data_IF_725226769113
#
_entry.id   IF_725226769113
#
_cell.length_a   1.000
_cell.length_b   1.000
_cell.length_c   1.000
_cell.angle_alpha   90.00
_cell.angle_beta   90.00
_cell.angle_gamma   90.00
#
_symmetry.space_group_name_H-M   'P 1'
#
loop_
_entity.id
_entity.type
_entity.pdbx_description
1 polymer ?
#
# COMPACT_ATOMS: atom_id res chain seq x y z
N UNK A 1 28.58 47.85 0.12
CA UNK A 1 28.99 46.51 0.39
C UNK A 1 28.00 45.60 0.13
N UNK A 2 27.81 44.73 -0.31
CA UNK A 2 27.00 43.44 -0.52
C UNK A 2 27.56 42.66 0.72
N UNK A 3 25.83 42.01 0.96
CA UNK A 3 25.55 41.22 2.14
C UNK A 3 26.79 39.67 1.71
N UNK A 4 27.05 39.02 2.85
CA UNK A 4 27.55 38.40 2.65
C UNK A 4 26.89 37.02 2.28
N UNK A 5 27.94 36.16 1.99
CA UNK A 5 27.41 34.66 0.99
C UNK A 5 26.46 33.90 2.16
N UNK A 6 25.35 33.12 1.82
CA UNK A 6 24.46 32.29 2.98
C UNK A 6 25.05 30.68 2.72
N UNK A 7 24.65 30.39 4.31
CA UNK A 7 24.76 28.94 3.99
C UNK A 7 23.44 28.15 4.78
N UNK A 8 23.11 26.86 4.15
CA UNK A 8 21.86 26.28 4.29
C UNK A 8 22.26 25.15 5.27
N UNK A 9 22.18 25.64 6.49
CA UNK A 9 21.99 24.56 7.59
C UNK A 9 21.76 23.34 7.86
N UNK A 10 20.69 23.00 7.80
CA UNK A 10 19.81 21.58 7.63
C UNK A 10 18.91 22.07 6.24
N UNK A 11 18.48 20.89 5.57
CA UNK A 11 17.11 20.64 4.79
C UNK A 11 17.04 19.72 5.01
N UNK A 12 15.96 19.18 5.53
CA UNK A 12 14.94 18.06 5.21
C UNK A 12 13.42 17.88 4.90
N UNK A 13 13.34 16.53 4.19
CA UNK A 13 12.26 15.76 3.76
C UNK A 13 11.39 16.33 4.79
N UNK A 14 9.76 16.56 3.93
CA UNK A 14 8.67 16.63 4.39
C UNK A 14 7.83 16.56 3.32
N UNK A 15 6.44 15.94 3.78
CA UNK A 15 5.15 15.10 2.64
C UNK A 15 5.36 16.54 2.29
N UNK A 16 5.29 16.16 0.98
CA UNK A 16 5.25 17.53 -0.41
C UNK A 16 5.56 18.78 -0.58
N UNK A 17 7.03 18.54 0.64
CA UNK A 17 7.30 19.75 0.62
C UNK A 17 9.14 19.49 1.63
N UNK A 18 9.18 20.47 1.80
CA UNK A 18 11.08 20.73 2.85
C UNK A 18 10.86 21.77 3.69
N UNK A 19 11.62 21.40 5.15
CA UNK A 19 12.03 22.30 5.69
C UNK A 19 13.96 22.72 5.70
N UNK A 20 13.86 24.38 5.39
CA UNK A 20 15.13 24.55 5.58
C UNK A 20 15.44 25.52 6.82
N UNK A 21 16.87 25.29 7.27
CA UNK A 21 17.35 26.20 8.41
C UNK A 21 18.90 27.25 7.85
N UNK A 22 18.74 28.02 7.60
CA UNK A 22 20.01 28.78 7.06
C UNK A 22 20.52 29.64 8.14
N UNK A 23 21.69 30.25 8.11
CA UNK A 23 22.36 31.03 8.58
C UNK A 23 22.01 32.31 8.88
N UNK A 24 21.55 33.04 9.98
CA UNK A 24 21.35 34.56 10.25
C UNK A 24 21.70 35.11 10.16
N UNK A 25 21.69 36.22 9.66
CA UNK A 25 22.97 37.36 9.17
C UNK A 25 22.41 38.72 9.71
N UNK A 26 22.68 39.30 10.62
CA UNK A 26 22.24 40.77 11.27
C UNK A 26 22.33 42.27 10.41
N UNK A 27 22.88 41.74 9.77
CA UNK A 27 22.94 42.80 8.34
C UNK A 27 22.41 43.08 7.43
N UNK A 28 21.67 41.93 6.89
CA UNK A 28 20.10 41.65 5.88
C UNK A 28 18.78 42.18 6.29
N UNK A 29 18.61 42.89 5.35
CA UNK A 29 17.11 43.31 5.42
C UNK A 29 15.92 41.75 5.56
N UNK A 30 17.13 40.51 4.59
CA UNK A 30 15.74 39.73 4.58
C UNK A 30 16.60 38.41 3.62
N UNK A 31 16.02 37.72 3.41
CA UNK A 31 16.76 36.60 2.29
C UNK A 31 15.95 36.08 1.23
N UNK A 32 16.07 35.52 0.80
CA UNK A 32 15.44 35.24 -1.00
C UNK A 32 15.82 33.73 -1.05
N UNK A 33 15.18 32.45 -0.90
CA UNK A 33 14.93 31.52 -1.40
C UNK A 33 14.92 31.15 -2.63
N UNK A 34 15.34 30.22 -3.41
CA UNK A 34 15.11 29.65 -4.45
C UNK A 34 14.93 28.26 -4.72
N UNK A 35 13.95 28.03 -5.19
CA UNK A 35 13.94 26.05 -5.27
C UNK A 35 13.43 25.73 -6.62
N UNK A 36 13.91 24.39 -7.58
CA UNK A 36 13.55 24.08 -8.54
C UNK A 36 13.82 22.54 -8.99
N UNK A 37 12.64 22.32 -9.57
CA UNK A 37 13.41 20.64 -10.19
C UNK A 37 14.48 20.25 -10.67
N UNK A 38 15.28 21.48 -11.33
CA UNK A 38 16.14 21.74 -11.88
C UNK A 38 17.77 21.87 -11.30
N UNK A 39 18.57 21.69 -11.55
CA UNK A 39 20.00 21.50 -10.91
C UNK A 39 20.34 23.31 -11.34
N UNK A 40 20.18 23.55 -12.72
CA UNK A 40 20.22 24.82 -13.46
C UNK A 40 19.74 25.98 -12.45
N UNK A 41 18.63 25.78 -12.25
CA UNK A 41 17.18 26.61 -11.12
C UNK A 41 16.52 27.31 -12.97
N UNK A 42 16.37 26.66 -14.09
CA UNK A 42 15.72 27.01 -15.10
C UNK A 42 14.03 26.55 -14.43
N UNK A 43 13.46 27.78 -14.67
CA UNK A 43 12.30 27.89 -13.91
C UNK A 43 12.02 27.50 -12.40
N UNK A 44 12.98 28.37 -11.92
CA UNK A 44 12.94 28.12 -10.56
C UNK A 44 11.51 29.41 -9.02
N UNK A 45 11.23 28.55 -8.35
CA UNK A 45 10.69 29.51 -7.37
C UNK A 45 11.30 30.15 -6.54
N UNK A 46 10.99 31.48 -6.67
CA UNK A 46 10.95 32.40 -5.22
C UNK A 46 10.57 32.60 -4.71
N UNK A 47 11.15 32.57 -2.99
CA UNK A 47 10.17 32.93 -1.94
C UNK A 47 10.99 33.77 -0.86
N UNK A 48 10.79 35.45 -1.05
CA UNK A 48 10.96 36.59 -0.22
C UNK A 48 10.41 36.13 1.34
N UNK A 49 11.56 36.50 2.42
CA UNK A 49 11.41 36.52 3.15
C UNK A 49 12.21 37.79 3.95
N UNK A 50 11.12 38.85 4.19
CA UNK A 50 11.38 40.02 4.68
C UNK A 50 11.88 40.29 5.86
N UNK A 51 12.32 39.05 6.75
CA UNK A 51 12.74 39.76 7.96
C UNK A 51 14.07 38.95 7.82
N UNK A 52 15.33 39.75 8.84
CA UNK A 52 16.32 39.30 8.98
C UNK A 52 16.31 38.06 10.20
N UNK A 53 15.46 38.06 10.86
CA UNK A 53 15.13 36.98 12.15
C UNK A 53 14.39 35.82 11.85
N UNK A 54 13.76 35.84 10.48
CA UNK A 54 13.80 34.39 10.28
C UNK A 54 14.83 33.59 9.77
N UNK A 55 15.36 32.56 9.79
CA UNK A 55 15.88 31.81 9.18
C UNK A 55 16.11 30.38 9.19
N UNK A 56 14.50 30.35 9.23
CA UNK A 56 14.02 28.88 8.88
C UNK A 56 12.37 29.04 8.26
N UNK A 57 12.47 28.03 7.37
CA UNK A 57 11.23 28.31 6.52
C UNK A 57 10.97 26.50 6.11
N UNK A 58 9.25 26.47 6.24
CA UNK A 58 8.56 25.13 5.44
C UNK A 58 8.37 25.22 4.21
N UNK A 59 8.47 24.90 2.81
CA UNK A 59 8.22 25.15 2.16
C UNK A 59 7.18 23.86 1.37
N UNK A 60 5.76 24.06 1.39
CA UNK A 60 5.01 23.15 1.02
C UNK A 60 4.43 23.26 -0.37
N UNK A 61 2.90 22.21 -0.77
CA UNK A 61 2.48 21.84 -1.55
C UNK A 61 3.13 21.35 -2.76
N UNK A 62 4.29 20.94 -2.74
CA UNK A 62 5.14 20.60 -3.77
C UNK A 62 4.86 18.69 -4.40
N UNK A 63 5.57 18.19 -5.49
CA UNK A 63 4.95 17.22 -5.54
C UNK A 63 5.66 16.34 -4.76
N UNK A 64 4.68 15.01 -4.65
CA UNK A 64 5.68 14.10 -3.55
C UNK A 64 6.09 13.34 -4.26
N UNK A 65 7.49 13.10 -3.26
CA UNK A 65 8.39 11.84 -4.01
C UNK A 65 9.40 12.56 -5.07
N UNK A 66 9.10 13.87 -5.29
CA UNK A 66 10.26 14.78 -6.21
C UNK A 66 11.41 15.20 -5.92
N UNK A 67 12.49 15.24 -6.47
CA UNK A 67 14.09 16.22 -5.84
C UNK A 67 14.24 17.41 -6.70
N UNK A 68 14.00 18.11 -5.32
CA UNK A 68 14.37 19.43 -5.47
C UNK A 68 15.63 20.19 -5.19
N UNK A 69 16.30 20.71 -5.60
CA UNK A 69 17.33 21.64 -5.32
C UNK A 69 17.05 23.35 -4.89
N UNK A 70 18.10 23.49 -3.90
CA UNK A 70 17.91 24.33 -3.02
C UNK A 70 18.80 25.29 -3.11
N UNK A 71 18.75 27.08 -2.79
CA UNK A 71 19.17 27.61 -2.53
C UNK A 71 19.05 29.21 -1.89
N UNK A 72 19.48 29.29 -1.17
CA UNK A 72 19.23 31.42 0.11
C UNK A 72 20.62 31.79 -0.32
N UNK A 73 20.34 32.82 -0.42
CA UNK A 73 20.64 34.31 -0.33
C UNK A 73 20.53 35.37 0.58
N UNK A 74 21.19 36.63 1.01
CA UNK A 74 20.35 37.28 2.30
C UNK A 74 20.19 39.08 0.55
N UNK A 75 19.94 39.53 1.31
CA UNK A 75 19.37 41.06 0.83
C UNK A 75 19.20 42.05 1.67
N UNK A 76 20.17 43.22 1.14
CA UNK A 76 20.19 44.34 1.91
C UNK A 76 19.34 45.18 1.03
N UNK A 77 18.31 46.40 1.79
CA UNK A 77 17.88 47.55 1.37
C UNK A 77 18.82 48.79 1.77
N UNK A 78 19.03 49.59 1.20
CA UNK A 78 19.78 50.85 1.59
C UNK A 78 18.73 51.35 0.46
N UNK A 79 18.90 52.74 1.37
CA UNK A 79 18.55 54.23 0.85
C UNK A 79 17.10 53.64 -0.69
N UNK A 80 16.00 52.74 -0.47
CA UNK A 80 15.57 51.74 -1.01
C UNK A 80 15.69 51.45 -2.26
N UNK A 81 17.37 50.92 -2.29
CA UNK A 81 17.93 49.82 -3.30
C UNK A 81 18.27 48.46 -2.83
N UNK A 82 17.79 47.72 -3.83
CA UNK A 82 18.43 46.52 -2.93
C UNK A 82 19.30 45.70 -3.23
N UNK A 83 20.12 45.16 -2.19
CA UNK A 83 21.58 44.79 -3.02
C UNK A 83 21.41 43.15 -2.52
N UNK A 84 21.91 42.28 -3.39
CA UNK A 84 21.48 40.64 -3.39
C UNK A 84 22.93 39.93 -2.46
N UNK A 85 22.97 39.70 -1.91
CA UNK A 85 24.79 38.82 -1.58
C UNK A 85 24.52 37.63 -2.79
N UNK A 86 25.44 36.57 -2.49
CA UNK A 86 26.20 35.71 -3.00
C UNK A 86 25.23 34.27 -2.84
N UNK A 87 24.45 33.19 -3.75
CA UNK A 87 23.49 32.56 -3.35
C UNK A 87 24.57 31.60 -2.55
N UNK A 88 23.86 30.48 -1.51
CA UNK A 88 24.37 29.54 -0.77
C UNK A 88 24.91 28.52 -1.84
N UNK A 89 25.74 27.56 -1.42
CA UNK A 89 25.59 26.57 -2.34
C UNK A 89 24.38 25.71 -2.32
N UNK A 90 24.54 24.74 -3.77
CA UNK A 90 23.33 23.89 -4.11
C UNK A 90 23.48 22.96 -2.70
N UNK A 91 21.82 22.50 -2.17
CA UNK A 91 21.42 21.23 -1.56
C UNK A 91 20.38 20.99 -2.25
N UNK A 92 20.06 19.60 -1.88
CA UNK A 92 18.70 19.24 -2.82
C UNK A 92 18.43 18.06 -1.77
N UNK A 93 16.99 18.17 -1.99
CA UNK A 93 16.04 17.31 -0.97
C UNK A 93 14.64 16.52 -1.79
N UNK A 94 14.28 15.13 -1.29
CA UNK A 94 13.46 14.51 -1.98
C UNK A 94 12.43 15.07 -0.64
N UNK A 95 11.06 15.44 -1.60
CA UNK A 95 9.56 14.97 -0.76
C UNK A 95 9.70 14.19 -0.21
N UNK A 96 8.59 14.14 0.56
CA UNK A 96 8.01 12.73 1.27
C UNK A 96 6.70 12.18 0.41
N UNK A 97 6.51 11.00 0.56
CA UNK A 97 5.02 10.17 0.10
C UNK A 97 4.62 9.97 1.40
N UNK A 98 3.20 9.59 1.07
CA UNK A 98 2.64 9.29 1.92
C UNK A 98 2.75 7.73 2.42
N UNK A 99 3.10 6.94 3.36
CA UNK A 99 3.15 5.35 3.37
C UNK A 99 1.66 4.82 2.75
N UNK A 100 1.76 4.25 2.32
CA UNK A 100 0.56 2.74 2.61
C UNK A 100 0.78 2.28 3.12
N UNK A 101 1.78 1.85 4.00
CA UNK A 101 1.45 0.79 5.20
C UNK A 101 0.40 1.11 6.03
N UNK A 102 0.52 2.72 5.73
CA UNK A 102 -0.70 3.02 7.23
C UNK A 102 -2.44 2.49 6.49
N UNK A 103 -2.37 2.73 5.70
CA UNK A 103 -3.73 2.81 4.77
C UNK A 103 -4.30 1.06 5.34
N UNK A 104 -5.82 0.94 5.51
CA UNK A 104 -6.63 -0.01 5.94
C UNK A 104 -6.95 -0.49 4.12
N UNK A 105 -6.91 -1.61 4.25
CA UNK A 105 -7.67 -2.78 2.95
C UNK A 105 -8.93 -3.83 3.82
N UNK A 106 -9.62 -3.25 2.72
CA UNK A 106 -10.76 -4.47 3.35
C UNK A 106 -11.64 -4.95 1.71
N UNK A 107 -12.63 -5.67 2.00
CA UNK A 107 -12.72 -6.62 0.80
C UNK A 107 -12.63 -8.17 0.79
N UNK A 108 -11.49 -8.40 1.33
CA UNK A 108 -10.44 -9.68 1.24
C UNK A 108 -11.11 -10.73 2.23
N UNK A 109 -11.76 -11.58 1.71
CA UNK A 109 -12.13 -12.95 1.93
C UNK A 109 -11.80 -14.27 1.55
N UNK A 110 -11.99 -15.26 2.33
CA UNK A 110 -11.50 -16.67 1.70
C UNK A 110 -12.57 -16.89 0.66
N UNK A 111 -11.82 -17.60 -0.09
CA UNK A 111 -12.53 -18.32 -1.75
C UNK A 111 -12.71 -19.76 -1.82
N UNK A 112 -13.54 -20.26 -2.05
CA UNK A 112 -13.23 -21.49 -2.43
C UNK A 112 -12.76 -21.65 -3.87
N UNK A 113 -12.22 -22.72 -4.30
CA UNK A 113 -11.51 -23.18 -5.31
C UNK A 113 -12.42 -23.40 -6.84
N UNK A 114 -11.81 -22.17 -7.81
CA UNK A 114 -12.46 -22.31 -8.97
C UNK A 114 -12.01 -22.97 -10.01
N UNK A 115 -10.61 -23.57 -9.94
CA UNK A 115 -9.68 -24.14 -11.12
C UNK A 115 -8.63 -22.42 -12.13
N UNK A 116 -9.58 -21.44 -11.70
CA UNK A 116 -9.35 -19.97 -12.04
C UNK A 116 -8.36 -19.03 -11.44
N UNK A 117 -7.46 -18.05 -11.82
CA UNK A 117 -6.71 -16.93 -10.97
C UNK A 117 -8.22 -16.28 -10.18
N UNK A 118 -8.29 -16.18 -8.55
CA UNK A 118 -8.79 -15.57 -7.76
C UNK A 118 -8.64 -14.00 -7.45
N UNK A 119 -9.20 -13.04 -7.96
CA UNK A 119 -9.33 -11.73 -7.51
C UNK A 119 -10.60 -11.34 -6.62
N UNK A 120 -10.35 -10.21 -5.93
CA UNK A 120 -11.65 -9.78 -4.88
C UNK A 120 -11.47 -8.13 -5.33
N UNK A 121 -12.31 -7.72 -5.15
CA UNK A 121 -12.57 -6.23 -5.10
C UNK A 121 -12.24 -5.96 -3.97
N UNK A 122 -11.23 -4.67 -3.98
CA UNK A 122 -10.83 -4.55 -2.44
C UNK A 122 -10.88 -2.69 -2.43
N UNK A 123 -11.21 -2.04 -1.39
CA UNK A 123 -10.99 -0.83 -0.95
C UNK A 123 -9.98 -0.21 0.13
N UNK A 124 -9.26 0.40 0.24
CA UNK A 124 -7.81 1.14 0.55
C UNK A 124 -8.48 2.49 1.16
N UNK A 125 -8.25 2.86 2.28
CA UNK A 125 -8.50 4.41 2.90
C UNK A 125 -7.43 4.53 3.62
N UNK A 126 -7.10 5.69 3.43
CA UNK A 126 -5.76 6.56 3.90
C UNK A 126 -6.39 7.38 4.77
N UNK A 127 -6.43 7.77 6.17
CA UNK A 127 -6.63 8.86 7.08
C UNK A 127 -8.24 9.32 6.49
N UNK A 128 -8.80 8.28 6.44
CA UNK A 128 -10.26 8.45 5.96
C UNK A 128 -10.68 8.19 4.44
N UNK A 129 -9.71 8.72 3.83
CA UNK A 129 -10.08 9.18 2.17
C UNK A 129 -10.21 7.83 1.27
N UNK A 130 -10.94 7.27 0.55
CA UNK A 130 -11.05 6.29 0.17
C UNK A 130 -9.57 6.35 -1.20
N UNK A 131 -9.06 5.50 -1.75
CA UNK A 131 -7.76 5.41 -2.68
C UNK A 131 -8.28 4.97 -4.04
N UNK A 132 -7.80 5.62 -5.32
CA UNK A 132 -8.20 5.53 -6.42
C UNK A 132 -6.84 4.36 -6.95
N UNK A 133 -7.58 2.64 -7.48
CA UNK A 133 -6.79 1.58 -7.99
C UNK A 133 -5.85 2.18 -9.38
N UNK A 134 -4.88 2.23 -9.72
CA UNK A 134 -4.22 3.19 -11.10
C UNK A 134 -3.73 4.06 -10.65
N UNK A 135 -4.13 4.81 -9.78
CA UNK A 135 -3.59 6.36 -9.57
C UNK A 135 -2.87 6.12 -8.35
N UNK A 136 -3.74 5.47 -7.29
CA UNK A 136 -3.27 5.76 -5.72
C UNK A 136 -2.26 4.87 -5.38
N UNK A 137 -2.95 3.82 -6.10
CA UNK A 137 -2.09 2.49 -5.83
C UNK A 137 -2.20 1.10 -6.88
N UNK A 138 -1.44 0.15 -6.99
CA UNK A 138 -1.48 -0.65 -7.84
C UNK A 138 -2.02 -2.43 -7.21
N UNK A 139 -2.82 -3.32 -7.73
CA UNK A 139 -3.09 -4.38 -6.79
C UNK A 139 -2.15 -5.10 -7.41
N UNK A 140 -1.40 -6.58 -7.29
CA UNK A 140 -0.79 -7.80 -7.58
C UNK A 140 -1.46 -8.65 -6.96
N UNK A 141 -1.70 -10.21 -6.96
CA UNK A 141 -1.86 -11.16 -6.82
C UNK A 141 -1.18 -12.46 -7.08
N UNK A 142 -0.73 -13.25 -6.02
CA UNK A 142 -0.21 -14.16 -6.21
C UNK A 142 -0.20 -15.48 -5.27
N UNK A 143 0.20 -17.10 -5.84
CA UNK A 143 -0.20 -17.75 -5.27
C UNK A 143 -2.28 -18.23 -5.32
N UNK A 144 -2.45 -17.40 -6.45
CA UNK A 144 -4.64 -16.73 -5.99
C UNK A 144 -4.96 -18.11 -7.04
N UNK A 145 -4.43 -19.07 -7.60
CA UNK A 145 -4.97 -19.93 -8.62
C UNK A 145 -5.82 -21.39 -7.44
N UNK A 146 -4.54 -21.67 -6.56
CA UNK A 146 -4.60 -23.29 -5.68
C UNK A 146 -5.61 -23.05 -4.76
N UNK A 147 -5.44 -24.00 -4.03
CA UNK A 147 -6.03 -24.10 -2.14
C UNK A 147 -4.57 -23.89 -1.48
N UNK A 148 -5.28 -23.37 -0.97
CA UNK A 148 -4.18 -22.71 0.28
C UNK A 148 -3.92 -21.63 0.48
N UNK A 149 -2.93 -20.81 0.95
CA UNK A 149 -2.84 -19.03 0.89
C UNK A 149 -2.78 -18.41 -0.12
N UNK A 150 -3.05 -17.99 -0.42
CA UNK A 150 -2.82 -16.62 -1.73
C UNK A 150 -2.65 -15.02 -0.98
N UNK A 151 -2.09 -14.21 -2.03
CA UNK A 151 -1.58 -12.89 -1.11
C UNK A 151 -1.74 -11.81 -2.40
N UNK A 152 -2.09 -10.81 -1.89
CA UNK A 152 -2.80 -9.39 -1.94
C UNK A 152 -1.62 -8.58 -1.83
N UNK A 153 -0.86 -8.17 -3.06
CA UNK A 153 -0.27 -7.09 -2.58
C UNK A 153 0.01 -5.45 -3.04
N UNK A 154 -0.87 -4.47 -2.15
CA UNK A 154 -0.85 -3.25 -2.61
C UNK A 154 0.10 -2.56 -2.54
N UNK A 155 0.50 -2.02 -3.52
CA UNK A 155 1.60 -0.74 -3.92
C UNK A 155 1.73 0.56 -4.14
N UNK A 156 2.28 1.68 -3.34
CA UNK A 156 1.58 3.29 -3.34
C UNK A 156 1.70 3.72 -4.95
N UNK A 157 1.29 4.24 -5.43
CA UNK A 157 1.65 5.21 -7.04
C UNK A 157 1.13 6.90 -6.66
N UNK A 158 1.94 7.83 -7.39
CA UNK A 158 1.82 8.57 -7.12
C UNK A 158 2.04 9.69 -5.79
N UNK A 159 1.14 9.92 -5.10
CA UNK A 159 1.15 10.58 -3.79
C UNK A 159 1.51 9.77 -2.49
N UNK A 160 1.70 8.18 -2.82
CA UNK A 160 2.09 6.98 -2.12
C UNK A 160 3.08 6.29 -2.33
N UNK A 161 4.12 6.22 -1.43
CA UNK A 161 4.79 4.70 -1.66
C UNK A 161 4.58 3.44 -0.42
N UNK A 162 5.70 3.11 -0.50
CA UNK A 162 5.32 1.35 0.16
C UNK A 162 4.39 0.62 -0.67
N UNK A 163 4.40 -0.44 0.26
CA UNK A 163 3.48 -1.80 -0.13
C UNK A 163 2.48 -2.35 1.62
N UNK A 164 1.57 -2.76 1.08
CA UNK A 164 0.80 -3.67 2.29
C UNK A 164 1.00 -5.20 1.32
N UNK A 165 1.05 -5.85 1.92
CA UNK A 165 0.69 -7.34 1.70
C UNK A 165 -0.33 -7.64 2.94
N UNK A 166 -1.54 -8.74 2.10
CA UNK A 166 -2.37 -9.34 2.92
C UNK A 166 -2.78 -10.56 2.32
N UNK A 167 -3.20 -11.46 3.21
CA UNK A 167 -3.64 -12.67 2.21
C UNK A 167 -4.81 -13.48 2.77
N UNK A 168 -5.53 -14.22 2.12
CA UNK A 168 -6.49 -15.40 2.08
C UNK A 168 -6.53 -16.39 1.61
N UNK A 169 -7.19 -17.07 2.37
CA UNK A 169 -7.26 -18.63 2.03
C UNK A 169 -7.82 -19.30 0.86
N UNK A 170 -7.65 -19.52 0.24
CA UNK A 170 -8.56 -20.57 -1.05
C UNK A 170 -8.68 -22.11 -0.63
N UNK A 171 -9.87 -22.48 -0.18
CA UNK A 171 -10.39 -23.69 0.53
C UNK A 171 -11.11 -24.84 -0.79
N UNK A 172 -11.04 -25.79 -0.60
CA UNK A 172 -11.71 -26.91 -1.32
C UNK A 172 -13.07 -26.35 -1.86
N UNK A 173 -13.62 -26.56 -3.36
CA UNK A 173 -15.00 -26.14 -3.58
C UNK A 173 -15.56 -27.03 -3.13
N UNK A 174 -17.04 -26.49 -2.48
CA UNK A 174 -18.01 -27.20 -1.95
C UNK A 174 -18.33 -28.48 -2.23
N UNK A 175 -17.93 -29.80 -1.90
CA UNK A 175 -19.10 -30.74 -2.42
C UNK A 175 -20.65 -30.84 -2.56
N UNK A 176 -21.29 -31.96 -3.41
CA UNK A 176 -22.08 -32.34 -3.75
C UNK A 176 -22.48 -33.86 -3.63
N UNK A 177 -23.70 -33.76 -3.40
CA UNK A 177 -24.13 -35.20 -2.84
C UNK A 177 -24.92 -35.73 -4.24
N UNK A 178 -24.81 -36.38 -5.48
CA UNK A 178 -25.11 -36.26 -6.56
C UNK A 178 -26.48 -37.60 -6.08
N UNK A 179 -26.23 -38.65 -5.45
CA UNK A 179 -27.24 -39.69 -5.02
C UNK A 179 -27.01 -40.23 -3.50
N UNK A 180 -27.92 -40.48 -2.90
CA UNK A 180 -28.10 -41.28 -1.99
C UNK A 180 -28.76 -41.76 -2.14
N UNK A 181 -28.59 -43.56 -1.30
CA UNK A 181 -29.64 -44.54 -1.41
C UNK A 181 -29.18 -45.56 -0.19
N UNK A 182 -30.73 -46.11 0.64
CA UNK A 182 -30.47 -47.06 1.10
C UNK A 182 -29.76 -48.70 0.69
N UNK A 183 -29.50 -48.96 1.32
CA UNK A 183 -28.67 -50.25 1.67
C UNK A 183 -28.88 -51.24 2.65
N UNK A 184 -28.51 -52.75 2.94
CA UNK A 184 -28.99 -53.37 3.84
C UNK A 184 -27.88 -53.02 4.85
N UNK A 185 -28.29 -52.57 6.83
CA UNK A 185 -27.78 -51.54 7.24
C UNK A 185 -26.67 -50.72 6.89
N UNK A 186 -26.83 -49.53 6.25
CA UNK A 186 -26.25 -48.69 5.32
C UNK A 186 -26.72 -48.17 4.77
N UNK A 187 -25.69 -47.24 3.84
CA UNK A 187 -25.96 -46.18 3.12
C UNK A 187 -25.34 -46.24 1.77
N UNK A 188 -26.23 -45.67 0.38
CA UNK A 188 -24.57 -45.78 -0.79
C UNK A 188 -24.89 -44.45 -0.64
N UNK A 189 -23.60 -43.80 -1.29
CA UNK A 189 -23.55 -42.33 -1.28
C UNK A 189 -22.74 -41.88 -3.03
N UNK A 190 -23.38 -41.35 -3.59
CA UNK A 190 -22.08 -40.60 -5.01
C UNK A 190 -21.99 -39.40 -5.01
N UNK A 191 -20.72 -38.78 -4.87
CA UNK A 191 -21.02 -37.51 -4.75
C UNK A 191 -19.67 -37.06 -6.16
N UNK A 192 -19.39 -35.93 -6.08
CA UNK A 192 -19.20 -35.04 -7.08
C UNK A 192 -17.80 -34.89 -7.14
N UNK A 193 -16.96 -35.47 -7.93
CA UNK A 193 -15.34 -35.49 -8.05
C UNK A 193 -15.04 -34.28 -7.91
N UNK A 194 -13.77 -34.03 -7.16
CA UNK A 194 -13.06 -32.75 -7.09
C UNK A 194 -11.59 -32.63 -7.58
N UNK A 195 -11.25 -32.78 -8.77
CA UNK A 195 -9.69 -32.98 -9.14
C UNK A 195 -8.68 -31.90 -8.17
N UNK A 196 -8.89 -31.25 -7.06
CA UNK A 196 -8.17 -30.54 -6.71
C UNK A 196 -7.96 -30.71 -5.25
N UNK A 197 -8.93 -32.00 -4.90
CA UNK A 197 -8.95 -32.81 -3.59
C UNK A 197 -8.42 -33.86 -3.40
N UNK A 198 -7.47 -34.26 -2.54
CA UNK A 198 -6.97 -35.33 -1.96
C UNK A 198 -7.66 -36.30 -1.85
N UNK A 199 -8.73 -36.22 -1.23
CA UNK A 199 -9.69 -37.42 -0.32
C UNK A 199 -10.80 -36.54 -0.19
N UNK A 200 -11.48 -37.16 0.62
CA UNK A 200 -13.25 -37.12 0.79
C UNK A 200 -13.46 -37.18 2.40
N UNK A 201 -14.25 -36.72 2.86
CA UNK A 201 -14.46 -37.28 4.27
C UNK A 201 -16.20 -37.00 4.38
N UNK A 202 -16.65 -38.08 4.41
CA UNK A 202 -17.97 -38.41 4.69
C UNK A 202 -18.64 -38.79 5.91
N UNK A 203 -19.38 -37.34 6.65
CA UNK A 203 -20.13 -37.27 7.72
C UNK A 203 -21.36 -37.97 7.76
N UNK A 204 -21.79 -38.99 8.62
CA UNK A 204 -23.41 -39.03 8.93
C UNK A 204 -23.87 -39.43 10.15
N UNK A 205 -25.14 -39.27 10.34
CA UNK A 205 -25.64 -38.95 11.60
C UNK A 205 -27.18 -39.20 11.37
N UNK A 206 -27.86 -39.74 12.34
CA UNK A 206 -29.42 -39.75 12.80
C UNK A 206 -30.15 -38.63 13.48
N UNK A 207 -28.95 -37.65 13.35
CA UNK A 207 -29.93 -36.41 14.06
C UNK A 207 -29.36 -35.32 13.06
N UNK A 208 -30.35 -34.12 13.03
CA UNK A 208 -30.10 -33.20 11.28
C UNK A 208 -29.14 -32.43 12.00
N UNK A 209 -28.79 -32.14 13.39
CA UNK A 209 -27.81 -31.44 13.74
C UNK A 209 -26.37 -31.48 13.94
N UNK A 210 -26.13 -33.00 13.34
CA UNK A 210 -24.77 -33.87 13.01
C UNK A 210 -24.01 -34.58 14.76
N UNK A 211 -24.99 -33.25 15.60
CA UNK A 211 -24.75 -34.14 17.45
C UNK A 211 -24.11 -35.70 17.28
N UNK A 212 -22.80 -35.83 17.23
CA UNK A 212 -22.50 -37.47 17.66
C UNK A 212 -22.37 -37.85 16.25
N UNK A 213 -21.91 -37.06 15.18
CA UNK A 213 -21.65 -37.81 13.98
C UNK A 213 -20.30 -38.69 13.77
N UNK A 214 -20.80 -39.56 12.69
CA UNK A 214 -19.21 -40.60 12.73
C UNK A 214 -18.95 -40.18 10.99
N UNK A 215 -17.78 -40.26 11.35
CA UNK A 215 -17.10 -39.94 9.35
C UNK A 215 -16.24 -41.88 9.11
N UNK A 216 -16.62 -41.53 8.03
CA UNK A 216 -15.26 -42.34 7.00
C UNK A 216 -14.50 -41.64 5.79
N UNK A 217 -13.47 -41.82 5.70
CA UNK A 217 -12.14 -41.45 4.91
C UNK A 217 -11.95 -41.60 3.62
N UNK A 218 -12.34 -40.93 2.88
CA UNK A 218 -11.50 -41.80 1.27
C UNK A 218 -10.38 -41.03 0.74
N UNK A 219 -9.28 -41.89 1.05
CA UNK A 219 -8.30 -41.08 1.07
C UNK A 219 -7.75 -41.02 -0.50
N UNK A 220 -8.26 -40.26 -1.61
CA UNK A 220 -7.58 -40.69 -2.95
C UNK A 220 -9.23 -39.75 -2.90
N UNK A 221 -9.02 -38.98 -4.47
CA UNK A 221 -10.20 -38.28 -5.05
C UNK A 221 -10.46 -38.74 -6.07
N UNK A 222 -10.45 -40.14 -6.87
CA UNK A 222 -10.35 -40.88 -8.08
C UNK A 222 -11.94 -41.88 -7.59
N UNK A 223 -11.84 -41.88 -6.42
CA UNK A 223 -13.40 -42.44 -5.91
C UNK A 223 -14.41 -41.54 -5.48
N UNK A 224 -15.16 -41.74 -6.38
CA UNK A 224 -16.83 -40.52 -6.02
C UNK A 224 -18.14 -41.02 -5.76
N UNK A 225 -17.60 -42.18 -4.95
CA UNK A 225 -18.49 -43.47 -4.71
C UNK A 225 -18.18 -43.93 -3.49
N UNK A 226 -19.18 -44.40 -2.32
CA UNK A 226 -18.68 -45.17 -1.15
C UNK A 226 -19.62 -45.45 -1.10
N UNK A 227 -20.16 -47.27 -0.11
CA UNK A 227 -21.10 -47.22 0.71
C UNK A 227 -20.32 -47.74 2.11
N UNK A 228 -21.10 -47.20 3.07
CA UNK A 228 -21.25 -47.39 4.43
C UNK A 228 -22.30 -48.47 5.02
N UNK A 229 -21.37 -49.40 5.23
CA UNK A 229 -22.37 -50.60 6.03
C UNK A 229 -22.28 -50.82 7.28
N UNK A 230 -22.86 -51.89 8.23
CA UNK A 230 -22.50 -52.05 8.99
C UNK A 230 -23.57 -51.15 10.47
N UNK A 231 -24.37 -50.24 9.98
CA UNK A 231 -25.01 -49.28 10.27
C UNK A 231 -26.68 -50.14 11.34
N UNK A 232 -26.52 -49.76 12.32
CA UNK A 232 -27.79 -50.81 13.44
C UNK A 232 -29.16 -49.89 12.64
#
# INVERSE_FOLDING_TARGET
>A
IYPAKQEIQSLQTRYKGFFIDFAQKGSATGYELQYSTRSDFAGAKTLIISSNKTDKKTVSNLTAGKKYYVRVRSYTIVSGKRYNGAWSDTKSVTTAKYDIAKAKVAGIKNKSFTGKNITQSITVTYSGKTLKNGTDYIVKYSCNKNIGTAKVTVTGKGSYGGVITKSFVITPARQTIQKLMPVKKGFYIDYAQKGSATGYEISYSQRSDFKGAKSVKVTNNRTDKKTVSGLA
#
